data_IF_985466465741
#
_entry.id   IF_985466465741
#
_cell.length_a   1.000
_cell.length_b   1.000
_cell.length_c   1.000
_cell.angle_alpha   90.00
_cell.angle_beta   90.00
_cell.angle_gamma   90.00
#
_symmetry.space_group_name_H-M   'P 1'
#
loop_
_entity.id
_entity.type
_entity.pdbx_description
1 polymer ?
#
# COMPACT_ATOMS: atom_id res chain seq x y z
N UNK A 1 -0.26 -13.60 4.60
CA UNK A 1 -1.45 -14.15 5.10
C UNK A 1 -2.33 -12.48 5.29
N UNK A 2 -1.83 -11.59 5.20
CA UNK A 2 -2.77 -10.19 5.22
C UNK A 2 -3.38 -9.67 3.90
N UNK A 3 -2.29 -10.57 2.74
CA UNK A 3 -2.99 -10.10 1.18
C UNK A 3 -4.30 -10.53 1.15
N UNK A 4 -4.48 -11.43 2.01
CA UNK A 4 -5.91 -12.54 1.46
C UNK A 4 -6.55 -11.46 1.97
N UNK A 5 -6.49 -11.24 3.48
CA UNK A 5 -7.89 -10.32 4.00
C UNK A 5 -8.07 -9.13 2.94
N UNK A 6 -6.79 -8.28 2.43
CA UNK A 6 -7.08 -7.21 2.06
C UNK A 6 -7.93 -7.32 0.24
N UNK A 7 -7.52 -8.30 -0.03
CA UNK A 7 -8.11 -8.64 -1.48
C UNK A 7 -9.74 -9.46 -1.33
N UNK A 8 -10.04 -10.12 0.16
CA UNK A 8 -11.32 -10.22 0.46
C UNK A 8 -12.36 -9.28 0.45
N UNK A 9 -11.87 -8.31 1.68
CA UNK A 9 -12.88 -6.71 1.50
C UNK A 9 -12.47 -6.38 -0.23
N UNK A 10 -11.85 -6.05 -0.87
CA UNK A 10 -12.06 -5.46 -1.86
C UNK A 10 -12.64 -6.13 -3.07
N UNK A 11 -12.57 -7.58 -3.02
CA UNK A 11 -13.29 -8.06 -3.95
C UNK A 11 -14.90 -8.35 -3.97
N UNK A 12 -15.07 -7.98 -2.29
CA UNK A 12 -16.85 -7.69 -1.53
C UNK A 12 -17.28 -6.85 -1.95
N UNK A 13 -15.93 -5.30 -2.01
CA UNK A 13 -17.01 -4.12 -2.05
C UNK A 13 -16.54 -3.07 -2.75
N UNK A 14 -15.35 -3.48 -3.26
CA UNK A 14 -14.61 -2.13 -3.51
C UNK A 14 -13.71 -2.84 -5.01
N UNK A 15 -14.62 -3.95 -5.74
CA UNK A 15 -14.38 -4.53 -6.94
C UNK A 15 -13.53 -3.68 -8.10
N UNK A 16 -14.09 -2.70 -7.97
CA UNK A 16 -13.27 -1.64 -9.03
C UNK A 16 -12.12 -1.03 -8.79
N UNK A 17 -11.71 -1.06 -7.44
CA UNK A 17 -10.05 -0.68 -7.10
C UNK A 17 -9.04 -2.00 -7.17
N UNK A 18 -8.20 -1.13 -7.57
CA UNK A 18 -6.77 -2.36 -7.64
C UNK A 18 -6.38 -3.22 -6.55
N UNK A 19 -5.85 -4.22 -7.02
CA UNK A 19 -5.50 -5.48 -6.25
C UNK A 19 -4.31 -5.14 -5.93
N UNK A 20 -4.14 -5.28 -4.87
CA UNK A 20 -2.64 -4.63 -3.98
C UNK A 20 -1.38 -5.63 -4.40
N UNK A 21 -1.63 -7.68 -4.65
CA UNK A 21 -0.95 -8.23 -4.96
C UNK A 21 -0.49 -8.07 -6.16
N UNK A 22 -1.33 -7.37 -7.63
CA UNK A 22 -0.63 -7.04 -8.83
C UNK A 22 -0.49 -5.48 -8.79
N UNK A 23 -0.08 -4.86 -7.71
CA UNK A 23 0.37 -3.20 -7.95
C UNK A 23 1.47 -2.85 -7.61
N UNK A 24 2.05 -1.92 -8.24
CA UNK A 24 2.79 -1.44 -8.05
C UNK A 24 2.99 -0.50 -7.03
N UNK A 25 3.54 -0.45 -5.89
CA UNK A 25 3.79 0.35 -4.73
C UNK A 25 4.19 1.88 -5.09
N UNK A 26 3.69 2.76 -5.10
CA UNK A 26 4.54 3.91 -5.24
C UNK A 26 4.16 4.96 -3.84
N UNK A 27 5.06 6.03 -3.39
CA UNK A 27 5.06 6.69 -2.51
C UNK A 27 5.05 8.13 -2.73
N UNK A 28 5.05 9.16 -2.20
CA UNK A 28 5.14 10.76 -2.55
C UNK A 28 6.50 10.89 -1.98
N UNK A 29 6.93 10.39 -1.42
CA UNK A 29 8.40 11.11 -0.34
C UNK A 29 9.12 9.51 -0.15
N UNK A 30 10.31 9.85 0.00
CA UNK A 30 11.52 8.48 0.67
C UNK A 30 11.37 8.42 1.93
N UNK A 31 10.46 9.23 2.82
CA UNK A 31 10.83 8.29 4.24
C UNK A 31 9.53 7.70 4.34
N UNK A 32 8.31 7.81 3.54
CA UNK A 32 7.10 6.62 3.71
C UNK A 32 7.91 5.29 2.70
N UNK A 33 8.74 5.27 1.59
CA UNK A 33 8.96 4.67 1.13
C UNK A 33 10.05 3.44 1.96
N UNK A 34 11.23 4.80 3.24
CA UNK A 34 11.98 3.70 4.04
C UNK A 34 11.27 3.24 5.06
N UNK A 35 9.76 3.64 5.27
CA UNK A 35 8.85 3.36 6.53
C UNK A 35 8.46 1.91 6.12
N UNK A 36 7.86 1.93 4.96
CA UNK A 36 7.21 1.00 4.02
C UNK A 36 8.61 -0.49 4.15
N UNK A 37 9.21 -0.01 3.36
CA UNK A 37 11.05 -1.22 3.38
C UNK A 37 10.85 -1.67 4.95
N UNK A 38 10.88 -1.24 6.16
CA UNK A 38 11.62 -1.41 7.53
C UNK A 38 10.51 -2.23 7.72
N UNK A 39 8.77 -1.67 7.58
CA UNK A 39 8.00 -2.21 8.04
C UNK A 39 7.29 -3.54 7.64
N UNK A 40 7.10 -3.74 5.95
CA UNK A 40 6.54 -4.16 5.52
C UNK A 40 7.86 -5.31 4.48
N UNK A 41 8.96 -5.02 4.39
CA UNK A 41 9.72 -5.73 3.69
C UNK A 41 11.10 -6.28 3.97
N UNK A 42 11.07 -6.44 5.67
CA UNK A 42 12.48 -6.52 6.42
C UNK A 42 13.15 -6.07 6.25
N UNK A 43 13.22 -4.42 6.14
CA UNK A 43 14.78 -3.86 5.88
C UNK A 43 15.21 -3.97 4.73
N UNK A 44 14.53 -4.57 3.94
CA UNK A 44 15.65 -5.27 2.50
C UNK A 44 14.93 -4.74 1.37
N UNK A 45 15.28 -3.69 0.49
CA UNK A 45 14.62 -3.04 -0.73
C UNK A 45 15.39 -1.89 -1.22
N UNK A 46 15.22 -1.66 -2.21
CA UNK A 46 15.69 -0.53 -3.72
C UNK A 46 14.63 0.91 -3.54
N UNK A 47 14.71 1.91 -3.24
CA UNK A 47 14.31 2.92 -3.55
C UNK A 47 14.50 3.35 -5.10
N UNK A 48 13.78 3.57 -5.97
CA UNK A 48 13.86 4.79 -7.11
C UNK A 48 13.06 6.00 -7.15
N UNK A 49 13.24 6.43 -7.88
CA UNK A 49 12.47 7.31 -8.70
C UNK A 49 11.60 7.51 -10.22
N UNK A 50 10.55 7.33 -10.42
CA UNK A 50 10.11 6.56 -11.81
C UNK A 50 9.03 7.82 -12.21
N UNK A 51 9.07 7.18 -12.94
CA UNK A 51 8.08 8.02 -14.31
C UNK A 51 6.77 7.13 -15.01
N UNK A 52 6.01 7.94 -14.57
CA UNK A 52 4.55 7.36 -14.85
C UNK A 52 4.46 7.71 -16.35
N UNK A 53 4.83 6.97 -17.38
CA UNK A 53 4.40 6.93 -18.68
C UNK A 53 2.93 6.39 -19.06
N UNK A 54 1.89 5.34 -18.74
CA UNK A 54 0.61 5.35 -18.80
C UNK A 54 -0.04 4.51 -17.58
N UNK A 55 -1.20 5.67 -17.28
CA UNK A 55 -1.60 5.28 -15.94
C UNK A 55 -2.92 4.35 -16.77
N UNK A 56 -2.82 3.63 -15.99
CA UNK A 56 -4.68 2.72 -15.97
C UNK A 56 -5.40 2.62 -14.64
N UNK A 57 -4.84 2.32 -13.28
CA UNK A 57 -5.12 2.74 -12.26
C UNK A 57 -4.17 3.74 -11.07
N UNK A 58 -4.69 4.51 -10.07
CA UNK A 58 -3.79 5.01 -9.03
C UNK A 58 -4.78 5.17 -7.88
N UNK A 59 -4.29 4.24 -7.19
CA UNK A 59 -5.31 3.89 -5.53
C UNK A 59 -4.40 4.82 -4.67
N UNK A 60 -4.94 5.92 -3.81
CA UNK A 60 -4.07 6.19 -2.86
C UNK A 60 -4.99 5.86 -1.32
N UNK A 61 -3.85 5.17 -0.35
CA UNK A 61 -4.82 4.75 0.42
C UNK A 61 -3.60 4.97 1.80
N UNK A 62 -4.21 4.58 3.49
CA UNK A 62 -2.92 5.24 4.38
C UNK A 62 -2.62 4.26 5.15
N UNK A 63 -1.30 3.47 4.70
CA UNK A 63 -0.79 2.10 5.45
C UNK A 63 -1.08 1.87 6.81
N UNK A 64 -0.72 3.03 7.65
CA UNK A 64 -1.19 3.22 8.86
C UNK A 64 -2.23 2.78 9.31
N UNK A 65 -3.23 2.83 8.72
CA UNK A 65 -4.63 1.79 9.03
C UNK A 65 -4.17 0.01 9.68
N UNK A 66 -3.57 -0.07 8.44
CA UNK A 66 -2.81 -1.66 8.92
C UNK A 66 -2.17 -2.13 9.92
N UNK A 67 -0.93 -0.78 9.93
CA UNK A 67 0.02 -1.08 11.41
C UNK A 67 -0.84 -0.27 12.63
N UNK A 68 -1.70 -0.12 12.81
CA UNK A 68 -2.24 0.01 13.86
C UNK A 68 -3.52 -0.79 14.44
N UNK A 69 -3.68 -1.77 13.94
CA UNK A 69 -4.35 -3.05 13.72
C UNK A 69 -3.92 -3.84 15.09
N UNK A 70 -4.57 -4.12 16.15
CA UNK A 70 -4.61 -4.60 17.17
C UNK A 70 -4.37 -6.14 17.00
N UNK A 71 -3.53 -6.70 17.35
CA UNK A 71 -3.27 -8.44 17.14
C UNK A 71 -4.17 -9.43 17.66
N UNK A 72 -4.43 -8.75 18.43
CA UNK A 72 -6.03 -9.52 19.36
C UNK A 72 -7.13 -9.33 19.10
N UNK A 73 -7.14 -8.48 17.88
CA UNK A 73 -8.69 -8.24 17.14
C UNK A 73 -9.09 -9.64 16.44
N UNK A 74 -10.55 -9.60 16.38
CA UNK A 74 -11.25 -10.70 16.18
C UNK A 74 -10.94 -10.51 14.68
N UNK A 75 -11.44 -11.42 13.68
CA UNK A 75 -11.94 -11.40 12.14
C UNK A 75 -12.58 -10.31 12.12
N UNK A 76 -14.00 -9.98 12.84
CA UNK A 76 -14.94 -9.50 11.88
C UNK A 76 -14.38 -8.37 12.25
N UNK A 77 -13.69 -7.76 13.34
CA UNK A 77 -13.45 -6.51 13.40
C UNK A 77 -12.09 -6.04 12.32
N UNK A 78 -11.38 -6.96 12.36
CA UNK A 78 -10.31 -7.14 11.22
C UNK A 78 -10.98 -6.38 9.92
N UNK A 79 -12.03 -7.40 9.37
CA UNK A 79 -12.49 -7.07 8.22
C UNK A 79 -13.14 -5.67 7.87
N UNK A 80 -13.76 -4.97 9.47
CA UNK A 80 -14.27 -3.47 9.52
C UNK A 80 -12.85 -2.58 9.02
N UNK A 81 -11.65 -2.72 10.09
CA UNK A 81 -10.14 -2.07 9.59
C UNK A 81 -10.13 -2.09 8.71
N UNK A 82 -9.97 -3.08 7.68
CA UNK A 82 -9.13 -2.91 6.48
C UNK A 82 -10.55 -2.43 5.03
N UNK A 83 -11.69 -2.46 5.93
CA UNK A 83 -12.94 -1.68 4.63
C UNK A 83 -12.08 0.19 4.92
N UNK A 84 -11.94 0.40 5.87
CA UNK A 84 -11.24 2.12 6.12
C UNK A 84 -10.34 2.07 5.01
N UNK A 85 -9.18 1.21 4.98
CA UNK A 85 -8.28 1.43 4.24
C UNK A 85 -8.67 1.17 2.50
N UNK A 86 -9.54 0.74 1.99
CA UNK A 86 -10.58 0.73 0.90
C UNK A 86 -10.92 2.12 1.05
N UNK A 87 -12.06 2.20 1.68
CA UNK A 87 -12.69 3.57 1.41
C UNK A 87 -11.78 5.00 1.83
N UNK A 88 -10.63 4.93 1.81
CA UNK A 88 -9.49 6.35 1.77
C UNK A 88 -9.94 6.63 3.44
N UNK A 89 -10.54 6.29 4.31
CA UNK A 89 -9.54 7.09 5.46
C UNK A 89 -8.50 7.31 5.85
N UNK A 90 -8.13 8.07 6.91
CA UNK A 90 -6.82 7.98 7.74
C UNK A 90 -6.76 7.86 8.65
N UNK A 91 -5.58 7.02 9.63
CA UNK A 91 -5.77 7.27 10.58
C UNK A 91 -5.34 8.24 11.61
N UNK A 92 -4.97 8.25 12.81
CA UNK A 92 -4.24 9.88 13.03
C UNK A 92 -2.93 10.21 12.68
N UNK A 93 -2.13 9.67 12.00
CA UNK A 93 -1.01 9.90 11.88
C UNK A 93 -0.80 9.00 10.19
N UNK A 94 -1.10 9.72 9.27
CA UNK A 94 -1.49 9.06 7.92
C UNK A 94 -0.15 8.83 6.80
N UNK A 95 -0.09 7.43 6.57
CA UNK A 95 1.26 7.27 6.07
C UNK A 95 0.75 6.80 4.62
N UNK A 96 0.96 7.84 3.16
CA UNK A 96 0.18 6.78 2.22
C UNK A 96 1.16 6.15 1.47
N UNK A 97 0.83 5.48 0.59
CA UNK A 97 0.95 4.38 -0.37
C UNK A 97 0.00 4.57 -1.46
N UNK A 98 0.41 4.43 -3.06
CA UNK A 98 -0.11 4.38 -4.18
C UNK A 98 -0.37 2.40 -4.38
N UNK A 99 -1.51 2.47 -5.08
CA UNK A 99 -1.35 1.01 -5.47
C UNK A 99 -1.75 1.33 -6.83
N UNK A 100 -0.35 1.64 -7.46
CA UNK A 100 -0.47 1.69 -8.96
C UNK A 100 -0.43 0.91 -10.33
N UNK A 101 -1.20 0.44 -10.59
CA UNK A 101 -1.36 -0.34 -12.48
C UNK A 101 -1.24 0.73 -14.01
N UNK A 102 -0.85 -0.12 -14.46
CA UNK A 102 -0.15 1.17 -15.81
C UNK A 102 1.80 0.45 -16.00
N UNK A 103 1.71 1.30 -16.90
CA UNK A 103 3.57 1.62 -17.14
C UNK A 103 4.07 2.57 -16.59
N UNK A 104 5.49 2.14 -16.04
CA UNK A 104 6.34 3.04 -15.77
C UNK A 104 7.37 2.89 -16.05
N UNK A 105 8.59 3.77 -15.84
CA UNK A 105 9.82 3.33 -16.37
C UNK A 105 10.51 4.69 -14.83
N UNK A 106 11.78 3.67 -14.74
CA UNK A 106 12.76 4.00 -13.59
C UNK A 106 13.60 5.69 -14.34
N UNK A 107 14.10 6.18 -13.51
CA UNK A 107 14.11 7.50 -13.86
C UNK A 107 15.89 7.23 -13.26
N UNK A 108 15.45 7.26 -11.97
CA UNK A 108 16.82 7.43 -10.97
C UNK A 108 16.72 6.33 -9.70
N UNK A 109 18.35 5.62 -9.71
CA UNK A 109 18.17 4.64 -8.46
C UNK A 109 18.35 5.67 -6.84
N UNK A 110 17.21 5.59 -5.92
CA UNK A 110 18.25 6.67 -5.16
C UNK A 110 18.47 6.12 -3.79
N UNK A 111 18.21 4.76 -3.73
CA UNK A 111 18.47 4.19 -2.31
C UNK A 111 18.86 2.81 -2.82
N UNK A 112 19.54 1.77 -2.14
CA UNK A 112 19.94 0.41 -2.46
C UNK A 112 20.29 -0.23 -1.06
N UNK A 113 19.20 -0.91 -0.80
CA UNK A 113 19.73 -1.82 0.50
C UNK A 113 19.91 -3.43 0.69
N UNK A 114 21.01 -4.19 0.75
CA UNK A 114 20.69 -5.23 0.65
C UNK A 114 20.93 -5.98 1.99
#
# INVERSE_FOLDING_TARGET
>A
MWEIYFEKVRKKVFNELPSRKESIFLFDNIDDCNYYIKTHKNGIGHIYEIEITRQETLFKADMNIFDEIDLSITQNNLLVELYKYWDKQSSKTPRYEYLFQGECRVKNVLQQRI
#
